data_IF_330970609499
#
_entry.id   IF_330970609499
#
_cell.length_a   1.000
_cell.length_b   1.000
_cell.length_c   1.000
_cell.angle_alpha   90.00
_cell.angle_beta   90.00
_cell.angle_gamma   90.00
#
_symmetry.space_group_name_H-M   'P 1'
#
loop_
_entity.id
_entity.type
_entity.pdbx_description
1 polymer ?
#
# COMPACT_ATOMS: atom_id res chain seq x y z
N UNK A 1 0.61 15.95 -9.22
CA UNK A 1 1.88 15.61 -9.33
C UNK A 1 1.94 15.36 -11.22
N UNK A 2 0.89 14.75 -11.96
CA UNK A 2 0.30 14.85 -13.17
C UNK A 2 0.73 15.90 -13.71
N UNK A 3 -0.04 16.91 -13.12
CA UNK A 3 -0.71 18.24 -14.11
C UNK A 3 0.70 19.01 -13.94
N UNK A 4 1.75 19.19 -12.88
CA UNK A 4 2.94 19.43 -12.77
C UNK A 4 3.89 18.94 -13.98
N UNK A 5 4.05 17.67 -14.25
CA UNK A 5 4.83 16.77 -15.21
C UNK A 5 4.53 16.81 -16.51
N UNK A 6 3.12 17.37 -16.72
CA UNK A 6 2.40 17.48 -17.78
C UNK A 6 3.33 19.00 -18.45
N UNK A 7 2.82 19.82 -17.43
CA UNK A 7 3.09 21.36 -17.48
C UNK A 7 4.57 21.22 -17.57
N UNK A 8 5.78 20.69 -17.32
CA UNK A 8 7.00 20.34 -17.58
C UNK A 8 7.47 20.31 -18.80
N UNK A 9 6.31 19.12 -19.39
CA UNK A 9 6.79 18.61 -21.16
C UNK A 9 5.86 20.01 -22.01
N UNK A 10 5.11 20.15 -21.54
CA UNK A 10 5.12 21.62 -22.64
C UNK A 10 5.51 22.55 -22.66
N UNK A 11 6.26 22.84 -21.50
CA UNK A 11 7.41 24.24 -21.35
C UNK A 11 8.57 23.74 -22.20
N UNK A 12 8.88 22.28 -21.99
CA UNK A 12 9.99 21.92 -22.63
C UNK A 12 9.87 21.59 -24.48
N UNK A 13 8.90 21.08 -24.88
CA UNK A 13 8.09 21.52 -26.50
C UNK A 13 7.99 23.12 -26.64
N UNK A 14 7.33 24.07 -25.90
CA UNK A 14 7.58 25.30 -25.99
C UNK A 14 8.70 26.23 -26.48
N UNK A 15 9.78 25.62 -25.55
CA UNK A 15 11.26 26.08 -25.51
C UNK A 15 12.11 25.35 -27.15
N UNK A 16 11.61 24.09 -27.27
CA UNK A 16 12.03 23.44 -28.17
C UNK A 16 11.89 23.90 -29.57
N UNK A 17 10.98 24.29 -29.48
CA UNK A 17 9.70 25.19 -30.80
C UNK A 17 10.25 26.30 -30.82
N UNK A 18 10.88 27.02 -29.50
CA UNK A 18 11.17 28.65 -29.63
C UNK A 18 12.90 28.23 -30.37
N UNK A 19 13.59 27.85 -29.64
CA UNK A 19 14.90 27.42 -30.34
C UNK A 19 14.66 27.24 -32.17
N UNK A 20 13.81 26.23 -32.53
CA UNK A 20 13.97 26.22 -34.08
C UNK A 20 13.83 27.43 -34.76
N UNK A 21 12.27 28.05 -34.22
CA UNK A 21 11.66 29.52 -34.32
C UNK A 21 13.12 30.42 -34.71
N UNK A 22 14.17 30.71 -34.26
CA UNK A 22 15.33 31.32 -34.13
C UNK A 22 16.09 31.16 -34.93
N UNK A 23 16.76 29.74 -35.14
CA UNK A 23 17.67 28.99 -36.14
C UNK A 23 16.78 29.40 -37.35
N UNK A 24 15.65 28.87 -37.71
CA UNK A 24 15.05 29.54 -38.58
C UNK A 24 14.96 30.81 -39.37
N UNK A 25 14.67 31.79 -38.49
CA UNK A 25 14.89 33.28 -38.32
C UNK A 25 16.09 33.16 -38.85
N UNK A 26 17.35 33.35 -37.93
CA UNK A 26 18.78 33.15 -38.27
C UNK A 26 18.89 32.55 -40.14
N UNK A 27 18.73 31.50 -40.25
CA UNK A 27 18.47 31.23 -41.62
C UNK A 27 18.33 31.62 -42.80
N UNK A 28 16.77 31.81 -42.68
CA UNK A 28 16.32 33.40 -43.65
C UNK A 28 16.90 34.29 -43.54
N UNK A 29 17.24 35.04 -42.71
CA UNK A 29 17.99 36.46 -42.57
C UNK A 29 19.41 36.12 -43.34
N UNK A 30 20.02 35.50 -43.14
CA UNK A 30 21.47 34.94 -44.09
C UNK A 30 21.08 34.86 -45.72
N UNK A 31 20.50 33.94 -45.97
CA UNK A 31 19.60 33.95 -47.39
C UNK A 31 19.02 35.37 -47.85
N UNK A 32 18.50 35.76 -46.95
CA UNK A 32 17.96 36.93 -47.33
C UNK A 32 18.77 38.41 -48.10
N UNK A 33 19.62 38.16 -46.50
CA UNK A 33 21.39 39.49 -46.94
C UNK A 33 22.51 38.60 -48.27
N UNK A 34 21.94 37.38 -48.04
CA UNK A 34 22.79 37.25 -49.21
C UNK A 34 22.07 37.61 -50.83
N UNK A 35 20.64 37.50 -50.87
CA UNK A 35 19.83 38.12 -52.35
C UNK A 35 19.90 39.82 -52.34
N UNK A 36 19.93 40.48 -51.29
CA UNK A 36 19.38 41.86 -51.73
C UNK A 36 21.09 42.72 -51.30
N UNK A 37 21.81 42.10 -51.54
CA UNK A 37 23.14 42.58 -51.25
C UNK A 37 23.72 44.08 -52.46
N UNK A 38 22.61 45.11 -52.49
CA UNK A 38 23.12 46.46 -53.59
C UNK A 38 23.80 47.58 -52.71
N UNK A 39 23.56 47.74 -51.20
CA UNK A 39 24.36 48.71 -50.65
C UNK A 39 24.59 48.37 -49.28
N UNK A 40 26.08 48.20 -48.70
CA UNK A 40 26.13 48.25 -47.45
C UNK A 40 26.01 49.01 -46.62
N UNK A 41 24.62 48.70 -45.66
CA UNK A 41 24.35 49.36 -44.55
C UNK A 41 25.36 48.38 -43.09
N UNK A 42 26.56 49.49 -43.09
CA UNK A 42 27.45 48.99 -42.33
C UNK A 42 27.20 48.97 -40.47
N UNK A 43 26.97 47.29 -40.65
CA UNK A 43 27.20 47.30 -38.63
C UNK A 43 25.97 46.72 -38.18
N UNK A 44 24.64 47.27 -39.32
CA UNK A 44 23.29 47.26 -38.49
C UNK A 44 22.77 45.56 -38.93
N UNK A 45 23.66 44.98 -39.68
CA UNK A 45 23.18 43.83 -39.89
C UNK A 45 24.07 42.47 -38.91
N UNK A 46 25.49 42.86 -38.52
CA UNK A 46 25.65 42.34 -37.56
C UNK A 46 24.98 42.22 -36.15
N UNK A 47 24.87 43.85 -35.86
CA UNK A 47 23.85 43.52 -35.03
C UNK A 47 22.46 42.99 -34.03
N UNK A 48 21.78 42.84 -35.14
CA UNK A 48 20.46 41.71 -35.20
C UNK A 48 20.99 40.31 -35.11
N UNK A 49 22.10 40.23 -35.62
CA UNK A 49 22.15 38.51 -35.91
C UNK A 49 23.05 38.15 -34.75
N UNK A 50 23.58 39.38 -33.97
CA UNK A 50 24.38 38.88 -32.46
C UNK A 50 23.07 38.83 -31.72
N UNK A 51 21.77 39.77 -31.66
CA UNK A 51 20.84 39.61 -30.69
C UNK A 51 20.18 38.13 -30.62
N UNK A 52 20.20 38.16 -32.44
CA UNK A 52 19.31 36.67 -32.90
C UNK A 52 20.08 35.69 -32.10
N UNK A 53 21.33 35.20 -32.40
CA UNK A 53 22.19 34.59 -31.57
C UNK A 53 22.05 34.54 -30.36
N UNK A 54 22.16 35.72 -29.29
CA UNK A 54 22.17 35.62 -28.16
C UNK A 54 21.10 35.39 -27.39
N UNK A 55 20.08 35.75 -28.15
CA UNK A 55 18.21 34.80 -28.12
C UNK A 55 18.31 33.61 -28.19
N UNK A 56 18.84 32.96 -29.11
CA UNK A 56 18.81 31.55 -29.79
C UNK A 56 19.56 31.16 -28.00
N UNK A 57 21.01 31.40 -27.97
CA UNK A 57 21.43 30.83 -27.05
C UNK A 57 21.08 30.87 -25.53
N UNK A 58 20.27 32.09 -25.07
CA UNK A 58 19.57 32.06 -23.52
C UNK A 58 18.28 31.25 -24.13
N UNK A 59 17.71 31.15 -24.78
CA UNK A 59 16.07 29.99 -25.12
C UNK A 59 16.73 28.47 -24.76
N UNK A 60 17.92 27.88 -25.63
CA UNK A 60 18.41 26.75 -25.40
C UNK A 60 19.15 26.36 -23.99
N UNK A 61 19.60 27.27 -23.17
CA UNK A 61 19.92 27.19 -22.11
C UNK A 61 18.70 27.27 -21.07
N UNK A 62 17.82 27.65 -21.57
CA UNK A 62 16.41 27.71 -20.44
C UNK A 62 15.79 26.30 -20.83
N UNK A 63 15.89 25.96 -21.97
CA UNK A 63 15.86 24.07 -22.34
C UNK A 63 15.88 23.38 -21.90
N UNK A 64 17.36 23.28 -21.78
CA UNK A 64 18.41 22.46 -20.86
C UNK A 64 18.03 22.67 -19.70
N UNK A 65 17.90 23.58 -19.29
CA UNK A 65 17.29 23.78 -17.70
C UNK A 65 16.22 23.50 -17.43
N UNK A 66 15.41 23.26 -18.15
CA UNK A 66 13.79 22.64 -18.19
C UNK A 66 13.59 20.95 -18.50
N UNK A 67 14.14 20.46 -19.39
CA UNK A 67 14.91 19.25 -19.72
C UNK A 67 15.35 18.55 -18.44
N UNK A 68 16.11 18.65 -17.45
CA UNK A 68 17.02 18.80 -16.78
C UNK A 68 16.34 18.86 -15.13
N UNK A 69 14.98 19.43 -15.38
CA UNK A 69 14.27 20.15 -13.73
C UNK A 69 13.03 18.47 -14.73
N UNK A 70 12.71 18.39 -15.60
CA UNK A 70 11.19 17.58 -15.64
C UNK A 70 11.88 15.96 -15.41
N UNK A 71 13.36 16.12 -15.71
CA UNK A 71 14.21 14.48 -15.39
C UNK A 71 13.82 14.35 -13.61
N UNK A 72 14.65 15.64 -12.79
CA UNK A 72 14.70 15.38 -11.45
C UNK A 72 13.40 15.49 -10.93
N UNK A 73 12.30 15.83 -11.29
CA UNK A 73 10.94 15.67 -11.02
C UNK A 73 10.24 14.44 -11.25
N UNK A 74 10.46 13.65 -12.27
CA UNK A 74 10.65 12.40 -12.58
C UNK A 74 11.06 11.60 -11.42
N UNK A 75 12.20 11.35 -11.20
CA UNK A 75 12.77 10.78 -9.76
C UNK A 75 12.15 11.17 -8.66
N UNK A 76 11.85 12.72 -8.18
CA UNK A 76 11.48 12.74 -7.14
C UNK A 76 9.89 11.93 -6.81
N UNK A 77 8.91 12.07 -7.80
CA UNK A 77 7.57 11.18 -8.30
C UNK A 77 8.23 9.50 -7.73
N UNK A 78 9.25 9.25 -8.18
CA UNK A 78 9.47 8.09 -8.06
C UNK A 78 9.47 7.63 -7.08
N UNK A 79 10.45 8.53 -6.16
CA UNK A 79 10.82 8.39 -5.00
C UNK A 79 9.59 8.49 -3.97
N UNK A 80 9.10 9.58 -4.30
CA UNK A 80 7.39 9.47 -3.47
C UNK A 80 6.82 8.23 -3.12
N UNK A 81 6.68 7.62 -4.34
CA UNK A 81 5.80 6.56 -4.86
C UNK A 81 6.28 5.52 -4.07
N UNK A 82 8.00 5.17 -4.09
CA UNK A 82 8.63 3.91 -3.26
C UNK A 82 8.03 4.23 -1.24
N UNK A 83 8.49 5.79 -1.44
CA UNK A 83 8.84 5.91 0.13
C UNK A 83 7.17 5.43 0.75
N UNK A 84 6.10 6.22 -0.12
CA UNK A 84 4.61 5.53 0.63
C UNK A 84 4.14 4.28 0.43
N UNK A 85 4.61 3.66 -0.70
CA UNK A 85 4.35 2.20 -1.02
C UNK A 85 4.92 1.17 0.46
N UNK A 86 6.57 1.61 0.94
CA UNK A 86 7.38 1.30 1.82
C UNK A 86 6.69 1.71 3.25
N UNK A 87 6.15 2.91 3.23
CA UNK A 87 5.33 2.86 4.82
C UNK A 87 3.65 2.45 4.60
N UNK A 88 3.10 1.89 3.51
CA UNK A 88 2.04 1.15 3.78
C UNK A 88 2.25 -0.06 3.69
N UNK A 89 3.48 -0.80 2.98
CA UNK A 89 3.80 -1.89 3.25
C UNK A 89 4.16 -2.45 5.04
N UNK A 90 5.43 -1.55 5.80
CA UNK A 90 5.24 -1.25 6.91
C UNK A 90 3.54 -1.56 7.95
N UNK A 91 3.07 -0.43 7.48
CA UNK A 91 1.63 -0.03 8.48
C UNK A 91 0.79 -1.83 8.36
N UNK A 92 0.77 -1.94 7.15
CA UNK A 92 0.03 -3.31 6.78
C UNK A 92 0.98 -4.68 7.54
N UNK A 93 1.94 -4.83 7.44
CA UNK A 93 2.60 -5.38 8.42
C UNK A 93 2.19 -5.36 9.59
N UNK A 94 2.51 -4.09 10.68
CA UNK A 94 2.07 -3.83 11.84
C UNK A 94 0.63 -4.24 12.00
N UNK A 95 -0.42 -4.06 11.02
CA UNK A 95 -1.92 -4.44 11.03
C UNK A 95 -1.92 -5.87 11.26
N UNK A 96 -0.80 -6.61 10.10
CA UNK A 96 -1.31 -8.19 10.18
C UNK A 96 -0.59 -8.63 11.69
N UNK A 97 0.29 -8.08 12.26
CA UNK A 97 0.38 -8.73 13.56
C UNK A 97 -0.57 -8.58 14.71
N UNK A 98 -1.38 -6.77 14.82
CA UNK A 98 -2.09 -6.82 15.55
C UNK A 98 -3.60 -8.13 15.17
N UNK A 99 -3.86 -8.06 14.32
CA UNK A 99 -4.72 -9.20 13.78
C UNK A 99 -3.92 -10.06 13.95
N UNK A 100 -2.95 -11.02 14.05
CA UNK A 100 -2.34 -12.37 14.39
C UNK A 100 -2.31 -11.73 15.99
N UNK A 101 -2.42 -11.26 16.70
CA UNK A 101 -2.40 -11.44 18.05
C UNK A 101 -4.48 -11.48 18.50
N UNK A 102 -5.03 -10.09 18.19
CA UNK A 102 -6.19 -10.42 17.84
C UNK A 102 -7.01 -11.94 17.90
N UNK A 103 -6.71 -12.47 16.69
CA UNK A 103 -7.17 -13.98 16.59
C UNK A 103 -6.61 -15.19 17.37
N UNK A 104 -5.18 -14.90 18.40
CA UNK A 104 -4.75 -15.61 18.94
C UNK A 104 -5.49 -15.75 20.33
N UNK A 105 -5.91 -14.17 20.54
CA UNK A 105 -7.03 -13.84 21.51
C UNK A 105 -8.68 -14.63 21.66
N UNK A 106 -8.86 -14.15 20.34
CA UNK A 106 -10.18 -14.89 20.00
C UNK A 106 -10.27 -16.41 19.97
N UNK A 107 -9.09 -17.26 19.63
CA UNK A 107 -9.48 -18.42 19.85
C UNK A 107 -8.84 -18.90 20.97
N UNK A 108 -8.56 -18.08 22.35
CA UNK A 108 -8.33 -18.25 23.60
C UNK A 108 -10.06 -18.44 24.22
N UNK A 109 -10.66 -17.17 23.75
CA UNK A 109 -12.14 -17.04 24.29
C UNK A 109 -12.87 -18.04 23.41
N UNK A 110 -12.75 -18.86 22.49
CA UNK A 110 -13.56 -19.68 21.77
C UNK A 110 -13.27 -21.05 22.84
N UNK A 111 -11.75 -21.21 22.71
CA UNK A 111 -11.78 -21.92 23.40
C UNK A 111 -12.70 -22.70 25.03
N UNK A 112 -12.58 -21.30 25.67
CA UNK A 112 -13.03 -21.47 27.29
C UNK A 112 -14.48 -21.77 26.95
N UNK A 113 -15.08 -20.35 25.86
CA UNK A 113 -16.57 -21.09 25.66
C UNK A 113 -16.94 -22.34 25.39
N UNK A 114 -15.89 -23.25 24.90
CA UNK A 114 -16.81 -24.55 24.33
C UNK A 114 -16.06 -25.20 25.63
N UNK A 115 -15.45 -25.22 26.13
CA UNK A 115 -14.96 -26.29 27.61
C UNK A 115 -16.46 -25.55 28.82
N UNK A 116 -16.78 -24.51 28.69
CA UNK A 116 -17.68 -24.65 29.54
C UNK A 116 -19.23 -24.55 29.38
N UNK A 117 -19.79 -24.70 27.89
CA UNK A 117 -20.19 -24.72 27.16
C UNK A 117 -21.62 -25.96 27.89
N UNK A 118 -20.86 -27.06 27.19
CA UNK A 118 -21.36 -28.65 27.61
C UNK A 118 -22.21 -28.80 28.94
N UNK A 119 -20.83 -28.86 29.91
CA UNK A 119 -21.09 -28.70 31.12
C UNK A 119 -22.17 -27.65 31.77
N UNK A 120 -22.83 -26.77 31.45
CA UNK A 120 -23.47 -25.68 31.36
C UNK A 120 -24.78 -25.80 31.08
N UNK A 121 -25.18 -26.54 29.89
CA UNK A 121 -26.23 -27.38 29.16
C UNK A 121 -26.20 -28.63 30.41
N UNK A 122 -26.03 -29.10 30.24
CA UNK A 122 -25.92 -30.46 31.78
C UNK A 122 -26.64 -29.82 32.69
N UNK A 123 -25.51 -29.42 33.59
CA UNK A 123 -26.22 -28.78 34.62
C UNK A 123 -28.34 -28.02 34.32
N UNK A 124 -28.50 -26.76 33.70
CA UNK A 124 -29.52 -26.96 33.27
C UNK A 124 -30.54 -27.72 33.46
N UNK A 125 -30.11 -28.95 32.43
CA UNK A 125 -31.30 -29.97 32.38
C UNK A 125 -31.26 -31.08 33.69
N UNK A 126 -30.67 -30.77 34.62
CA UNK A 126 -30.43 -31.77 35.89
C UNK A 126 -31.20 -31.02 37.02
N UNK A 127 -30.56 -29.19 36.88
CA UNK A 127 -31.53 -28.72 37.92
C UNK A 127 -32.78 -28.28 37.24
N UNK A 128 -33.48 -28.98 36.38
CA UNK A 128 -34.66 -28.92 36.20
C UNK A 128 -35.53 -30.55 36.60
N UNK A 129 -34.50 -31.47 36.04
CA UNK A 129 -35.33 -32.98 37.10
C UNK A 129 -34.56 -33.16 38.42
N UNK A 130 -33.50 -32.45 38.78
CA UNK A 130 -33.33 -32.47 40.54
C UNK A 130 -34.54 -31.94 41.62
N UNK A 131 -34.99 -30.82 41.01
CA UNK A 131 -36.24 -30.34 41.59
C UNK A 131 -37.35 -30.69 41.69
N UNK A 132 -37.64 -31.95 41.88
CA UNK A 132 -38.99 -33.04 42.04
C UNK A 132 -38.92 -32.33 43.36
N UNK A 133 -40.03 -31.49 43.60
CA UNK A 133 -40.85 -31.33 44.50
C UNK A 133 -41.75 -32.35 44.80
N UNK A 134 -41.49 -33.24 45.92
CA UNK A 134 -42.26 -34.51 46.44
C UNK A 134 -42.79 -33.99 47.54
N UNK A 135 -44.15 -34.26 48.18
CA UNK A 135 -44.52 -34.18 49.69
C UNK A 135 -43.85 -33.99 50.88
N UNK A 136 -43.01 -34.54 50.54
CA UNK A 136 -42.40 -34.91 52.41
C UNK A 136 -41.01 -34.58 52.29
N UNK A 137 -40.71 -33.07 51.65
CA UNK A 137 -39.09 -32.46 52.25
C UNK A 137 -38.24 -32.47 51.33
N UNK A 138 -37.46 -31.29 51.67
CA UNK A 138 -35.95 -31.02 50.47
C UNK A 138 -35.45 -32.30 50.58
N UNK A 139 -35.19 -33.51 49.88
CA UNK A 139 -34.51 -34.51 49.75
C UNK A 139 -33.45 -34.58 48.53
N UNK A 140 -32.25 -34.13 48.56
CA UNK A 140 -31.36 -34.31 47.52
C UNK A 140 -32.05 -35.99 46.97
N UNK A 141 -31.90 -35.67 45.46
CA UNK A 141 -32.03 -37.36 45.22
C UNK A 141 -30.20 -37.86 44.53
N UNK A 142 -30.41 -39.21 45.56
CA UNK A 142 -29.42 -40.10 45.12
C UNK A 142 -28.71 -40.25 43.66
N UNK A 143 -28.77 -39.77 42.77
CA UNK A 143 -28.53 -39.73 41.68
C UNK A 143 -27.47 -38.71 41.38
N UNK A 144 -27.13 -38.35 42.26
CA UNK A 144 -26.38 -36.40 42.08
C UNK A 144 -25.06 -37.05 41.21
N UNK A 145 -24.45 -38.52 41.22
CA UNK A 145 -23.53 -38.85 40.75
C UNK A 145 -23.41 -39.02 39.46
N UNK A 146 -24.88 -39.06 38.99
CA UNK A 146 -24.71 -38.86 37.16
C UNK A 146 -24.61 -37.74 36.49
N UNK A 147 -24.35 -36.84 37.26
CA UNK A 147 -23.80 -35.58 36.80
C UNK A 147 -23.00 -35.57 35.76
N UNK A 148 -21.96 -35.95 37.49
CA UNK A 148 -20.43 -36.11 36.82
C UNK A 148 -19.99 -37.14 35.89
N UNK A 149 -20.59 -38.17 36.03
CA UNK A 149 -20.86 -39.26 34.81
C UNK A 149 -20.85 -38.50 33.35
N UNK A 150 -22.01 -37.95 33.47
CA UNK A 150 -22.23 -37.55 32.09
C UNK A 150 -21.09 -36.15 31.77
N UNK A 151 -21.13 -35.34 32.49
CA UNK A 151 -20.39 -33.86 32.60
C UNK A 151 -19.20 -33.76 32.02
N UNK A 152 -18.16 -35.06 33.14
CA UNK A 152 -16.88 -34.99 32.58
C UNK A 152 -16.31 -35.74 31.10
N UNK A 153 -16.79 -36.62 30.56
CA UNK A 153 -16.96 -36.99 29.27
C UNK A 153 -17.06 -36.72 28.17
N UNK A 154 -18.48 -35.35 28.44
CA UNK A 154 -19.13 -34.48 27.67
C UNK A 154 -17.90 -33.50 27.55
N UNK A 155 -17.23 -32.95 28.42
CA UNK A 155 -15.89 -31.60 28.53
C UNK A 155 -15.00 -32.23 27.67
N UNK A 156 -14.61 -34.00 28.39
CA UNK A 156 -13.46 -34.71 27.61
C UNK A 156 -13.41 -34.38 26.12
N UNK A 157 -14.80 -35.31 25.67
CA UNK A 157 -15.20 -35.47 24.07
C UNK A 157 -14.58 -33.77 23.68
N UNK A 158 -15.55 -33.01 23.70
CA UNK A 158 -15.49 -31.66 23.28
C UNK A 158 -14.09 -31.39 23.19
N UNK A 159 -13.16 -31.32 24.15
CA UNK A 159 -11.92 -30.81 24.06
C UNK A 159 -10.81 -31.61 22.75
N UNK A 160 -11.08 -33.28 22.87
CA UNK A 160 -10.47 -34.28 21.96
C UNK A 160 -11.39 -33.44 20.24
N UNK A 161 -12.33 -33.12 20.37
CA UNK A 161 -12.61 -32.98 19.45
C UNK A 161 -11.81 -31.53 18.67
N UNK A 162 -11.86 -30.57 19.56
CA UNK A 162 -10.81 -29.47 19.12
C UNK A 162 -9.55 -29.61 18.83
N UNK A 163 -9.04 -30.08 19.51
CA UNK A 163 -7.25 -30.36 19.33
C UNK A 163 -7.37 -31.68 18.15
N UNK A 164 -8.51 -32.54 18.08
CA UNK A 164 -8.50 -32.91 16.06
C UNK A 164 -8.64 -32.28 15.62
N UNK A 165 -9.75 -31.18 15.48
CA UNK A 165 -10.24 -30.16 14.48
C UNK A 165 -8.60 -29.39 13.74
N UNK A 166 -7.80 -28.89 14.63
CA UNK A 166 -6.48 -28.28 14.12
C UNK A 166 -5.57 -29.31 13.48
N UNK A 167 -5.91 -30.70 13.85
CA UNK A 167 -5.16 -31.76 12.53
C UNK A 167 -6.24 -31.96 11.52
N UNK A 168 -7.35 -32.04 11.42
CA UNK A 168 -8.28 -32.72 10.83
C UNK A 168 -8.75 -31.90 9.66
N UNK A 169 -8.26 -30.12 9.49
CA UNK A 169 -8.32 -29.43 8.96
C UNK A 169 -6.76 -28.71 8.44
N UNK A 170 -6.08 -29.13 7.49
CA UNK A 170 -5.18 -29.05 6.92
C UNK A 170 -4.85 -27.68 6.15
N UNK A 171 -5.31 -26.38 7.18
CA UNK A 171 -4.20 -25.03 6.67
C UNK A 171 -4.28 -25.32 4.48
N UNK A 172 -5.44 -24.38 4.42
CA UNK A 172 -5.84 -23.73 3.50
C UNK A 172 -4.95 -22.31 3.72
N UNK A 173 -3.59 -22.52 4.56
CA UNK A 173 -2.60 -21.32 4.90
C UNK A 173 -2.09 -21.00 3.76
N UNK A 174 -2.29 -20.10 2.78
CA UNK A 174 -1.54 -19.45 2.10
C UNK A 174 0.17 -19.44 2.79
N UNK A 175 1.05 -19.72 2.04
CA UNK A 175 2.32 -19.52 1.92
C UNK A 175 2.34 -18.40 2.34
N UNK A 176 3.32 -17.90 3.79
CA UNK A 176 3.84 -16.61 3.59
C UNK A 176 4.91 -16.19 2.86
N UNK A 177 4.67 -14.99 1.68
CA UNK A 177 5.47 -14.91 0.88
C UNK A 177 6.96 -14.01 1.36
N UNK A 178 7.88 -14.58 1.31
CA UNK A 178 8.93 -14.07 1.98
C UNK A 178 9.42 -13.10 1.08
N UNK A 179 9.32 -11.86 1.18
CA UNK A 179 9.78 -10.28 1.11
C UNK A 179 11.33 -10.79 1.30
N UNK A 180 12.02 -10.39 0.06
CA UNK A 180 13.45 -10.59 0.29
C UNK A 180 13.68 -9.15 1.06
N UNK A 181 14.41 -9.45 2.38
CA UNK A 181 15.18 -7.97 2.91
C UNK A 181 15.80 -7.62 1.70
N UNK A 182 15.75 -6.19 1.82
CA UNK A 182 16.74 -5.27 0.75
C UNK A 182 17.83 -5.04 2.02
N UNK A 183 18.74 -6.20 2.06
CA UNK A 183 20.16 -6.00 2.43
C UNK A 183 20.90 -5.09 1.22
N UNK A 184 21.31 -3.94 1.61
CA UNK A 184 22.80 -3.32 1.03
C UNK A 184 22.03 -2.65 -0.11
N UNK A 185 22.28 -0.93 0.08
CA UNK A 185 23.07 -0.13 -0.82
C UNK A 185 24.02 0.63 0.17
N UNK A 186 24.87 0.76 0.25
CA UNK A 186 25.66 1.72 0.51
C UNK A 186 26.47 2.45 -0.34
#
# INVERSE_FOLDING_TARGET
>A
MHDIARHAIHVNENLDVSVQNIETILNQYALYMRSKRKEPYFGADEDIRNQLEFFRGYVANLRHRSASNEKRLQNEIQLAFNTVAQANAETSVEIGRAAQIDSSAMKTIAFVTLAFLPPTFISSIFSMSFFQCGDNGWGMSNKFWLYWVVAIPTTIATVVIWQYWHKLVPNLHHKPMVVPGSKERV
#
